data_IF_023705966913
#
_entry.id   IF_023705966913
#
_cell.length_a   1.000
_cell.length_b   1.000
_cell.length_c   1.000
_cell.angle_alpha   90.00
_cell.angle_beta   90.00
_cell.angle_gamma   90.00
#
_symmetry.space_group_name_H-M   'P 1'
#
loop_
_entity.id
_entity.type
_entity.pdbx_description
1 polymer ?
#
# COMPACT_ATOMS: atom_id res chain seq x y z
N UNK A 1 15.07 -26.14 -5.61
CA UNK A 1 16.92 -26.17 -6.54
C UNK A 1 16.49 -25.39 -8.04
N UNK A 2 16.13 -23.93 -7.76
CA UNK A 2 15.83 -23.16 -9.25
C UNK A 2 17.08 -22.33 -9.33
N UNK A 3 18.28 -22.50 -9.78
CA UNK A 3 19.96 -21.70 -9.98
C UNK A 3 18.30 -20.09 -10.49
N UNK A 4 18.40 -18.86 -9.78
CA UNK A 4 18.68 -17.79 -10.15
C UNK A 4 19.95 -17.83 -11.13
N UNK A 5 19.26 -17.01 -11.98
CA UNK A 5 20.45 -16.64 -13.31
C UNK A 5 20.61 -14.98 -13.23
N UNK A 6 21.29 -14.88 -12.70
CA UNK A 6 22.00 -12.92 -12.58
C UNK A 6 21.91 -12.14 -13.79
N UNK A 7 22.01 -12.95 -15.21
CA UNK A 7 22.13 -12.70 -16.65
C UNK A 7 20.76 -11.65 -17.03
N UNK A 8 19.79 -11.49 -16.58
CA UNK A 8 18.72 -10.90 -16.95
C UNK A 8 18.60 -9.91 -15.53
N UNK A 9 18.47 -8.44 -16.33
CA UNK A 9 18.80 -7.59 -15.02
C UNK A 9 17.58 -6.83 -14.45
N UNK A 10 16.23 -8.61 -13.96
CA UNK A 10 15.14 -8.24 -13.63
C UNK A 10 15.52 -7.77 -11.66
N UNK A 11 15.62 -6.42 -10.98
CA UNK A 11 15.37 -6.43 -9.76
C UNK A 11 14.36 -7.39 -9.19
N UNK A 12 14.60 -7.97 -8.45
CA UNK A 12 13.83 -9.22 -7.70
C UNK A 12 12.20 -7.64 -6.78
N UNK A 13 10.95 -7.96 -7.18
CA UNK A 13 10.28 -7.17 -6.72
C UNK A 13 8.72 -7.71 -6.57
N UNK A 14 8.45 -7.27 -5.56
CA UNK A 14 7.36 -7.60 -5.27
C UNK A 14 6.29 -8.17 -6.05
N UNK A 15 5.36 -8.70 -5.45
CA UNK A 15 3.85 -8.94 -7.03
C UNK A 15 3.36 -9.65 -5.98
N UNK A 16 1.18 -9.21 -5.53
CA UNK A 16 0.54 -9.80 -5.44
C UNK A 16 0.35 -11.40 -5.62
N UNK A 17 0.53 -12.01 -4.68
CA UNK A 17 0.43 -13.64 -4.87
C UNK A 17 -0.47 -14.20 -4.00
N UNK A 18 -1.08 -15.44 -4.73
CA UNK A 18 -2.39 -16.14 -3.76
C UNK A 18 -1.52 -17.39 -3.16
N UNK A 19 -1.53 -17.72 -1.78
CA UNK A 19 -1.64 -18.87 -1.30
C UNK A 19 -2.03 -19.91 -1.11
N UNK A 20 -3.07 -20.80 -0.86
CA UNK A 20 -3.79 -21.87 -0.66
C UNK A 20 -3.39 -22.95 0.31
N UNK A 21 -3.49 -22.86 1.31
CA UNK A 21 -2.99 -24.21 2.04
C UNK A 21 -3.99 -24.83 2.56
N UNK A 22 -3.83 -26.15 2.50
CA UNK A 22 -4.44 -27.08 3.52
C UNK A 22 -3.79 -27.23 4.41
N UNK A 23 -5.24 -27.08 5.92
CA UNK A 23 -4.36 -27.06 6.94
C UNK A 23 -3.87 -28.66 7.40
N UNK A 24 -4.88 -29.26 7.53
CA UNK A 24 -5.11 -31.01 7.79
C UNK A 24 -4.30 -31.77 6.71
N UNK A 25 -4.00 -31.44 5.57
CA UNK A 25 -2.94 -32.33 5.44
C UNK A 25 -1.59 -31.86 4.91
N UNK A 26 -0.77 -30.46 5.76
CA UNK A 26 -0.08 -29.78 5.75
C UNK A 26 0.26 -29.18 4.23
N UNK A 27 -0.05 -29.24 3.41
CA UNK A 27 -0.08 -28.84 1.90
C UNK A 27 -0.07 -27.76 1.22
N UNK A 28 0.59 -27.34 0.64
CA UNK A 28 0.46 -26.21 -0.74
C UNK A 28 -0.33 -26.61 -1.35
N UNK A 29 -1.81 -26.18 -1.74
CA UNK A 29 -3.04 -26.25 -2.50
C UNK A 29 -2.90 -25.86 -4.02
N UNK A 30 -2.40 -24.36 -3.57
CA UNK A 30 -2.56 -23.80 -4.96
C UNK A 30 -1.12 -22.47 -4.36
N UNK A 31 -0.12 -21.86 -5.45
CA UNK A 31 0.58 -20.85 -4.61
C UNK A 31 0.49 -19.81 -6.41
N UNK A 32 -0.10 -18.39 -6.69
CA UNK A 32 -0.17 -18.25 -7.92
C UNK A 32 -0.18 -16.59 -7.85
N UNK A 33 0.93 -16.16 -8.73
CA UNK A 33 1.15 -14.90 -9.08
C UNK A 33 -0.50 -14.25 -9.42
N UNK A 34 -0.91 -13.42 -9.21
CA UNK A 34 -2.49 -13.06 -8.86
C UNK A 34 -2.16 -10.90 -9.58
N UNK A 35 -1.31 -10.81 -9.15
CA UNK A 35 -1.17 -9.58 -10.00
C UNK A 35 -0.03 -8.91 -10.67
N UNK A 36 -0.26 -8.85 -11.90
CA UNK A 36 0.66 -8.62 -12.63
C UNK A 36 1.84 -7.48 -12.52
N UNK A 37 1.14 -6.02 -11.60
CA UNK A 37 2.03 -4.83 -10.68
C UNK A 37 2.54 -5.22 -9.78
N UNK A 38 3.96 -4.99 -10.10
CA UNK A 38 5.24 -4.62 -9.07
C UNK A 38 4.48 -3.98 -7.88
N UNK A 39 4.28 -4.41 -6.96
CA UNK A 39 4.20 -3.83 -5.23
C UNK A 39 4.25 -3.71 -3.71
N UNK A 40 4.56 -3.25 -3.27
CA UNK A 40 4.68 -3.30 -1.71
C UNK A 40 3.97 -2.74 -0.85
N UNK A 41 4.07 -3.26 0.65
CA UNK A 41 3.66 -2.54 1.79
C UNK A 41 1.72 -2.54 1.53
N UNK A 42 1.37 -3.70 1.65
CA UNK A 42 -0.16 -4.11 1.28
C UNK A 42 -0.54 -3.29 2.68
N UNK A 43 -2.27 -2.66 2.31
CA UNK A 43 -3.24 -2.82 3.23
C UNK A 43 -4.34 -2.93 3.07
N UNK A 44 -5.44 -3.43 4.09
CA UNK A 44 -6.67 -4.13 3.73
C UNK A 44 -7.72 -3.06 4.95
N UNK A 45 -8.84 -2.92 4.81
CA UNK A 45 -9.86 -2.58 5.66
C UNK A 45 -9.84 -3.14 6.98
N UNK A 46 -9.73 -2.83 7.95
CA UNK A 46 -9.05 -3.29 9.06
C UNK A 46 -10.50 -3.95 10.00
N UNK A 47 -11.49 -3.46 9.53
CA UNK A 47 -12.74 -4.48 9.78
C UNK A 47 -13.48 -5.91 8.48
N UNK A 48 -12.27 -6.27 8.00
CA UNK A 48 -12.32 -7.63 7.69
C UNK A 48 -10.95 -8.29 7.71
N UNK A 49 -10.06 -7.83 8.69
CA UNK A 49 -8.83 -8.95 9.00
C UNK A 49 -9.30 -9.84 9.78
N UNK A 50 -8.61 -10.82 8.96
CA UNK A 50 -9.07 -12.70 8.95
C UNK A 50 -10.41 -12.95 8.96
N UNK A 51 -10.98 -12.02 7.75
CA UNK A 51 -12.40 -12.53 7.04
C UNK A 51 -11.82 -12.19 5.70
N UNK A 52 -12.35 -12.62 4.44
CA UNK A 52 -12.18 -12.69 2.94
C UNK A 52 -12.86 -11.07 2.71
N UNK A 53 -11.53 -10.34 2.72
CA UNK A 53 -11.68 -8.88 2.03
C UNK A 53 -11.29 -9.06 -0.05
N UNK A 54 -12.23 -8.32 -0.42
CA UNK A 54 -12.33 -8.08 -1.68
C UNK A 54 -11.23 -6.96 -2.41
N UNK A 55 -11.03 -6.06 -1.61
CA UNK A 55 -10.38 -5.26 -1.73
C UNK A 55 -8.75 -4.65 -0.97
N UNK A 56 -7.64 -4.78 -1.41
CA UNK A 56 -7.10 -4.92 -0.65
C UNK A 56 -6.12 -3.04 -1.91
N UNK A 57 -5.04 -2.26 -1.01
CA UNK A 57 -4.72 -0.97 -1.27
C UNK A 57 -2.67 -1.73 -1.07
N UNK A 58 -2.03 -0.92 -2.13
CA UNK A 58 -0.30 -1.01 -1.80
C UNK A 58 -0.02 0.22 -2.78
N UNK A 59 1.35 0.48 -2.60
CA UNK A 59 2.36 1.29 -3.07
C UNK A 59 2.91 0.78 -4.68
N UNK A 60 3.13 1.13 -5.15
CA UNK A 60 4.06 1.06 -6.28
C UNK A 60 5.18 1.66 -6.81
N UNK A 61 6.93 0.74 -6.92
CA UNK A 61 7.80 1.52 -7.12
C UNK A 61 7.75 2.68 -8.51
N UNK A 62 8.66 3.53 -8.25
CA UNK A 62 8.67 4.27 -9.37
C UNK A 62 9.11 3.71 -10.86
N UNK A 63 8.84 3.65 -11.86
CA UNK A 63 9.08 3.26 -13.12
C UNK A 63 10.92 2.64 -13.30
N UNK A 64 11.57 4.13 -12.79
CA UNK A 64 12.97 4.28 -12.46
C UNK A 64 13.05 3.49 -11.86
N UNK A 65 12.82 2.79 -10.77
CA UNK A 65 13.13 2.02 -9.98
C UNK A 65 12.94 0.57 -10.71
N UNK A 66 12.01 0.38 -11.31
CA UNK A 66 11.56 -0.73 -12.53
C UNK A 66 12.63 -0.74 -13.13
N UNK A 67 13.01 0.02 -13.81
CA UNK A 67 13.81 0.10 -15.59
C UNK A 67 15.21 0.18 -15.06
N UNK A 68 15.17 0.42 -14.08
CA UNK A 68 17.25 0.66 -13.60
C UNK A 68 17.91 1.68 -13.59
N UNK A 69 17.11 2.49 -13.84
CA UNK A 69 17.45 4.14 -14.72
C UNK A 69 17.67 5.08 -13.56
N UNK A 70 17.11 5.31 -12.44
CA UNK A 70 17.11 6.34 -11.16
C UNK A 70 16.70 5.50 -9.96
N UNK A 71 17.71 5.40 -9.22
CA UNK A 71 17.00 4.80 -8.00
C UNK A 71 18.04 5.85 -6.44
N UNK A 72 16.70 6.50 -5.67
CA UNK A 72 17.80 6.73 -4.29
C UNK A 72 18.54 5.82 -3.75
N UNK A 73 20.01 6.22 -3.70
CA UNK A 73 20.90 5.50 -3.04
C UNK A 73 20.98 5.71 -1.80
N UNK A 74 21.18 5.01 -0.81
CA UNK A 74 21.42 4.92 0.74
C UNK A 74 22.58 4.17 0.79
N UNK A 75 24.09 4.78 0.66
CA UNK A 75 25.13 3.72 0.73
C UNK A 75 25.08 3.27 -0.71
N UNK A 76 25.29 1.53 -0.46
CA UNK A 76 25.62 0.95 -1.65
C UNK A 76 23.62 0.38 -1.95
N UNK A 77 23.03 0.59 -1.54
CA UNK A 77 21.70 -0.18 -1.30
C UNK A 77 20.69 1.00 -2.17
N UNK A 78 19.92 0.60 -3.29
CA UNK A 78 19.38 1.08 -4.31
C UNK A 78 18.00 1.24 -3.43
N UNK A 79 16.86 2.27 -3.09
CA UNK A 79 16.01 1.91 -2.25
C UNK A 79 14.99 1.59 -2.86
N UNK A 80 13.55 1.69 -3.44
CA UNK A 80 12.57 1.59 -4.30
C UNK A 80 12.09 3.05 -3.17
N UNK A 81 11.72 3.75 -4.07
CA UNK A 81 10.59 4.92 -4.34
C UNK A 81 9.29 4.86 -4.62
N UNK A 82 8.22 5.22 -4.14
CA UNK A 82 6.39 4.90 -4.58
C UNK A 82 6.63 5.90 -4.63
N UNK A 83 5.41 5.93 -5.84
CA UNK A 83 4.91 7.33 -6.48
C UNK A 83 2.98 6.92 -6.64
N UNK A 84 2.80 5.62 -6.13
CA UNK A 84 1.61 5.83 -6.90
C UNK A 84 1.25 4.37 -5.77
N UNK A 85 -0.74 4.69 -5.27
CA UNK A 85 -1.19 3.96 -4.66
C UNK A 85 -1.80 2.83 -5.53
N UNK A 86 -2.38 1.41 -5.37
CA UNK A 86 -3.25 1.03 -6.35
C UNK A 86 -3.96 0.12 -5.44
N UNK A 87 -5.38 0.03 -5.85
CA UNK A 87 -6.46 -0.62 -5.40
C UNK A 87 -6.50 -2.08 -6.44
N UNK A 88 -6.39 -3.16 -5.32
CA UNK A 88 -6.79 -4.74 -6.12
C UNK A 88 -7.79 -4.94 -5.73
N UNK A 89 -8.92 -5.36 -6.89
CA UNK A 89 -9.86 -6.78 -6.49
C UNK A 89 -9.15 -7.87 -6.64
N UNK A 90 -9.08 -8.23 -5.17
CA UNK A 90 -8.64 -9.96 -4.97
C UNK A 90 -9.53 -11.11 -5.55
N UNK A 91 -10.65 -10.76 -5.66
CA UNK A 91 -11.61 -11.58 -6.13
C UNK A 91 -10.93 -11.77 -8.05
N UNK A 92 -10.43 -10.92 -8.74
CA UNK A 92 -10.68 -11.39 -9.81
C UNK A 92 -9.10 -11.32 -10.18
N UNK A 93 -8.31 -10.91 -9.14
CA UNK A 93 -6.86 -10.50 -9.07
C UNK A 93 -6.21 -9.54 -10.42
N UNK A 94 -7.12 -8.43 -10.17
CA UNK A 94 -7.07 -7.27 -11.15
C UNK A 94 -6.87 -6.04 -10.76
N UNK A 95 -6.13 -4.89 -11.46
CA UNK A 95 -6.26 -3.40 -10.46
C UNK A 95 -7.38 -2.77 -10.76
N UNK A 96 -8.43 -2.10 -9.79
CA UNK A 96 -9.45 -1.87 -10.00
C UNK A 96 -8.98 -0.19 -10.14
N UNK A 97 -8.43 0.32 -9.25
CA UNK A 97 -8.06 1.68 -9.34
C UNK A 97 -6.61 1.81 -8.96
N UNK A 98 -5.98 3.28 -9.74
CA UNK A 98 -4.50 3.84 -9.24
C UNK A 98 -4.91 5.24 -8.81
N UNK A 99 -4.27 5.52 -7.97
CA UNK A 99 -3.78 6.78 -7.85
C UNK A 99 -2.23 7.20 -7.55
N UNK A 100 -2.14 8.12 -8.81
CA UNK A 100 -0.77 8.69 -8.92
C UNK A 100 -0.44 9.65 -7.95
N UNK A 101 0.48 10.28 -6.87
CA UNK A 101 1.20 10.94 -6.28
C UNK A 101 1.50 12.58 -7.12
N UNK A 102 0.92 13.44 -6.77
CA UNK A 102 1.74 14.54 -7.14
C UNK A 102 3.25 14.66 -7.90
N UNK A 103 3.09 15.41 -9.20
CA UNK A 103 4.65 15.04 -9.52
C UNK A 103 6.00 15.49 -8.67
N UNK A 104 6.76 14.63 -8.40
CA UNK A 104 8.10 15.17 -7.24
C UNK A 104 7.92 14.73 -5.93
N UNK A 105 6.69 13.64 -5.69
CA UNK A 105 6.07 13.19 -4.62
C UNK A 105 6.26 11.68 -4.83
N UNK A 106 6.59 11.58 -3.42
CA UNK A 106 7.49 10.02 -3.16
C UNK A 106 6.98 9.62 -1.94
N UNK A 107 6.44 8.32 -1.56
CA UNK A 107 5.39 7.96 0.05
C UNK A 107 6.03 6.48 0.25
N UNK A 108 6.45 6.31 1.34
CA UNK A 108 6.39 4.56 2.06
C UNK A 108 5.04 4.13 2.22
N UNK A 109 4.95 3.30 3.45
CA UNK A 109 3.62 2.50 3.49
C UNK A 109 2.08 3.50 3.75
N UNK A 110 1.38 2.75 3.40
CA UNK A 110 -0.34 3.62 3.59
C UNK A 110 -0.86 2.61 4.64
N UNK A 111 -2.10 3.48 4.75
CA UNK A 111 -3.09 2.99 5.88
C UNK A 111 -4.38 2.96 5.53
N UNK A 112 -5.20 2.16 5.81
CA UNK A 112 -6.68 2.12 5.19
C UNK A 112 -7.25 2.63 6.25
N UNK A 113 -8.30 3.68 6.40
CA UNK A 113 -8.81 3.98 7.93
C UNK A 113 -10.19 3.79 7.46
N UNK A 114 -11.09 3.19 7.84
CA UNK A 114 -12.24 3.17 7.78
C UNK A 114 -13.69 3.69 7.65
N UNK A 115 -14.85 4.11 7.11
CA UNK A 115 -15.57 5.49 7.70
C UNK A 115 -16.09 4.67 8.76
N UNK A 116 -17.02 5.81 9.84
CA UNK A 116 -17.37 5.49 11.06
C UNK A 116 -18.59 4.71 10.86
N UNK A 117 -19.37 5.59 9.91
CA UNK A 117 -20.89 5.19 10.02
C UNK A 117 -20.88 3.28 9.39
N UNK A 118 -21.82 2.56 9.50
CA UNK A 118 -21.60 1.30 8.72
C UNK A 118 -22.42 1.54 7.35
N UNK A 119 -21.69 1.29 6.48
CA UNK A 119 -22.29 1.40 5.33
C UNK A 119 -23.75 1.23 5.26
N UNK A 120 -24.16 1.68 4.28
CA UNK A 120 -25.88 1.18 3.63
C UNK A 120 -25.53 -0.17 3.02
N UNK A 121 -26.30 -1.00 3.21
CA UNK A 121 -26.26 -2.53 2.89
C UNK A 121 -25.51 -2.33 1.36
N UNK A 122 -25.32 -1.53 0.38
CA UNK A 122 -24.97 -1.20 -0.85
C UNK A 122 -23.40 -1.39 -0.95
N UNK A 123 -22.67 -0.65 -0.11
CA UNK A 123 -21.46 -0.38 0.08
C UNK A 123 -20.38 -1.58 0.68
N UNK A 124 -19.28 -1.89 -0.16
CA UNK A 124 -18.65 -3.16 0.47
C UNK A 124 -17.85 -2.53 1.70
N UNK A 125 -17.41 -3.15 2.78
CA UNK A 125 -16.74 -2.59 3.77
C UNK A 125 -14.81 -2.48 3.42
N UNK A 126 -14.67 -3.62 2.56
CA UNK A 126 -13.17 -3.23 1.97
C UNK A 126 -12.88 -1.87 1.32
N UNK A 127 -13.65 -1.31 0.95
CA UNK A 127 -13.50 0.06 0.38
C UNK A 127 -14.37 1.19 1.03
N UNK A 128 -15.30 1.19 1.93
CA UNK A 128 -15.72 2.18 2.74
C UNK A 128 -14.62 2.61 3.87
N UNK A 129 -13.76 3.75 3.51
CA UNK A 129 -12.47 4.63 4.04
C UNK A 129 -11.66 5.14 3.10
N UNK A 130 -10.78 5.49 3.75
CA UNK A 130 -10.19 6.46 3.16
C UNK A 130 -8.74 5.57 3.10
N UNK A 131 -8.42 5.83 2.17
CA UNK A 131 -6.18 5.40 2.27
C UNK A 131 -5.52 6.83 2.60
N UNK A 132 -5.09 6.60 3.74
CA UNK A 132 -4.18 7.93 4.05
C UNK A 132 -2.50 7.65 3.60
N UNK A 133 -1.95 8.59 2.84
CA UNK A 133 -0.35 8.73 2.02
C UNK A 133 -0.03 9.36 2.83
N UNK A 134 1.30 9.18 3.62
CA UNK A 134 2.14 10.04 4.07
C UNK A 134 3.13 10.20 2.69
N UNK A 135 3.33 11.43 2.26
CA UNK A 135 3.90 11.60 0.92
C UNK A 135 4.96 13.15 1.38
N UNK A 136 6.28 13.23 0.37
CA UNK A 136 7.64 13.62 0.80
C UNK A 136 7.77 14.53 -0.69
N UNK A 137 8.35 15.82 -0.65
CA UNK A 137 8.69 16.26 -2.13
C UNK A 137 10.11 15.36 -2.05
N UNK A 138 10.42 14.95 -3.12
CA UNK A 138 11.90 14.96 -3.33
C UNK A 138 12.96 16.11 -3.77
N UNK A 139 12.47 16.58 -4.06
CA UNK A 139 13.44 18.00 -4.05
C UNK A 139 12.59 19.28 -3.10
N UNK A 140 12.45 19.34 -1.99
CA UNK A 140 11.79 20.25 -0.89
C UNK A 140 12.06 19.34 0.53
N UNK A 141 11.87 20.42 1.25
CA UNK A 141 12.04 20.08 3.05
C UNK A 141 10.46 19.95 3.06
N UNK A 142 9.46 19.70 2.60
CA UNK A 142 8.13 20.00 2.56
C UNK A 142 7.29 18.08 2.77
N UNK A 143 6.43 17.98 3.79
CA UNK A 143 5.97 16.91 3.88
C UNK A 143 4.22 16.50 3.90
N UNK A 144 3.32 16.20 3.33
CA UNK A 144 1.74 15.93 3.16
C UNK A 144 1.46 14.66 3.46
N UNK A 145 0.13 14.91 4.32
CA UNK A 145 -0.73 13.77 4.04
C UNK A 145 -2.19 14.12 2.85
N UNK A 146 -1.90 12.87 1.89
CA UNK A 146 -3.35 13.11 0.96
C UNK A 146 -3.77 11.89 1.80
N UNK A 147 -4.84 12.31 1.75
CA UNK A 147 -6.20 11.27 2.08
C UNK A 147 -6.92 11.03 0.64
N UNK A 148 -7.29 9.51 0.37
CA UNK A 148 -7.48 9.48 -0.76
C UNK A 148 -8.89 8.49 -0.43
N UNK A 149 -9.73 8.74 -1.05
CA UNK A 149 -11.24 7.61 -1.13
C UNK A 149 -10.92 6.06 -1.77
N UNK A 150 -10.94 5.56 -0.35
CA UNK A 150 -11.04 4.01 -0.76
C UNK A 150 -11.68 3.34 -1.98
N UNK A 151 -13.23 3.97 -1.91
CA UNK A 151 -13.76 3.67 -2.99
C UNK A 151 -13.19 3.50 -4.49
N UNK A 152 -13.04 4.94 -4.86
CA UNK A 152 -12.66 5.53 -6.25
C UNK A 152 -11.18 6.12 -6.46
N UNK A 153 -10.53 5.39 -5.14
CA UNK A 153 -9.31 5.91 -5.38
C UNK A 153 -8.79 7.70 -5.75
N UNK A 154 -9.67 8.78 -5.76
CA UNK A 154 -9.43 9.74 -5.84
C UNK A 154 -9.38 11.04 -4.70
N UNK A 155 -8.43 11.71 -4.82
CA UNK A 155 -8.04 12.50 -3.71
C UNK A 155 -9.16 12.96 -3.30
N UNK A 156 -9.30 13.17 -1.98
CA UNK A 156 -10.37 14.10 -1.25
C UNK A 156 -9.66 15.19 -0.68
N UNK A 157 -8.63 15.29 -0.03
CA UNK A 157 -7.90 16.34 0.69
C UNK A 157 -6.34 15.69 0.39
N UNK A 158 -5.75 16.89 0.47
CA UNK A 158 -4.19 17.26 1.17
C UNK A 158 -4.02 17.95 2.73
N UNK A 159 -3.22 17.91 3.59
CA UNK A 159 -2.12 18.61 4.53
C UNK A 159 -1.05 18.40 4.46
N UNK A 160 -0.81 19.99 4.89
CA UNK A 160 0.39 19.99 4.22
C UNK A 160 0.87 20.17 6.03
N UNK A 161 2.23 19.16 6.47
CA UNK A 161 2.79 19.44 7.35
C UNK A 161 3.87 20.08 7.48
N UNK A 162 4.06 21.05 8.29
CA UNK A 162 4.88 21.89 8.56
C UNK A 162 6.45 21.70 8.54
N UNK A 163 6.66 20.63 9.16
CA UNK A 163 8.39 19.50 9.00
C UNK A 163 8.48 19.02 8.35
N UNK A 164 9.40 18.42 7.25
CA UNK A 164 10.11 17.19 6.82
C UNK A 164 9.76 15.62 7.95
N UNK A 165 9.04 14.71 7.45
CA UNK A 165 8.92 13.37 8.21
C UNK A 165 9.84 13.18 7.13
N UNK A 166 10.82 11.87 7.83
CA UNK A 166 11.88 11.52 6.71
C UNK A 166 11.12 9.76 6.33
N UNK A 167 11.69 9.20 5.27
CA UNK A 167 11.54 7.58 4.47
C UNK A 167 10.72 7.28 5.76
N UNK A 168 9.79 6.50 6.66
CA UNK A 168 9.61 5.71 7.29
C UNK A 168 9.58 4.19 6.60
N UNK A 169 9.20 3.15 7.80
CA UNK A 169 8.45 1.55 6.93
C UNK A 169 7.05 1.70 7.92
N UNK A 170 6.71 1.08 8.58
CA UNK A 170 5.07 1.04 8.70
C UNK A 170 4.10 2.18 9.84
N UNK A 171 3.18 2.49 9.31
CA UNK A 171 2.18 3.22 10.11
C UNK A 171 0.92 2.77 10.74
N UNK A 172 0.67 3.65 11.55
CA UNK A 172 -0.94 3.25 12.10
C UNK A 172 -1.64 4.22 12.86
N UNK A 173 -2.70 3.81 12.39
CA UNK A 173 -3.83 4.82 12.70
C UNK A 173 -4.65 4.82 13.89
N UNK A 174 -4.70 5.63 14.95
CA UNK A 174 -5.50 5.31 16.13
C UNK A 174 -6.61 6.04 16.26
N UNK A 175 -8.12 5.89 16.22
CA UNK A 175 -8.77 6.52 16.23
C UNK A 175 -8.45 7.36 17.31
N UNK A 176 -9.04 8.42 17.67
CA UNK A 176 -9.44 9.43 19.07
C UNK A 176 -10.02 9.04 19.92
N UNK A 177 -10.78 8.20 20.05
CA UNK A 177 -11.87 7.49 20.90
C UNK A 177 -10.90 6.29 21.85
N UNK A 178 -9.97 5.44 20.93
CA UNK A 178 -8.94 4.41 21.65
C UNK A 178 -8.00 5.30 22.57
N UNK A 179 -7.32 6.43 22.09
CA UNK A 179 -6.45 7.19 22.95
C UNK A 179 -6.76 8.01 24.01
N UNK A 180 -8.53 8.15 24.26
CA UNK A 180 -8.67 8.47 25.52
C UNK A 180 -8.64 7.61 26.25
N UNK A 181 -8.85 6.16 26.63
CA UNK A 181 -8.38 5.08 27.28
C UNK A 181 -7.57 4.74 27.69
N UNK A 182 -5.61 5.45 26.61
CA UNK A 182 -4.76 4.82 26.99
C UNK A 182 -4.05 5.76 28.40
N UNK A 183 -4.55 7.33 28.58
CA UNK A 183 -4.16 7.93 29.87
C UNK A 183 -4.67 7.70 31.15
N UNK A 184 -5.70 6.79 30.80
CA UNK A 184 -6.29 6.23 32.11
C UNK A 184 -6.03 5.22 32.92
N UNK A 185 -4.76 4.72 32.42
CA UNK A 185 -4.07 3.55 32.79
C UNK A 185 -2.41 3.66 33.60
#
# INVERSE_FOLDING_TARGET
NGSYDASVGCKDVGHLHRTVLDVKTRSVVESVRVGDIPSDFPTISPRVVGQPSRYAYSVVPQDSFLNGSDVAVHGDDAIPLFDKVIKHDLASGTVASTYKLPAGRVCGDIIFKSKSECSSESVDVSENGYVLVLSHAVDADASFLEVVDGATLQQVCEIEIPVRIPFGFHCAFLPAEVLSTWRSQ
#
